data_IF_920839574722
#
_entry.id   IF_920839574722
#
_cell.length_a   1.000
_cell.length_b   1.000
_cell.length_c   1.000
_cell.angle_alpha   90.00
_cell.angle_beta   90.00
_cell.angle_gamma   90.00
#
_symmetry.space_group_name_H-M   'P 1'
#
loop_
_entity.id
_entity.type
_entity.pdbx_description
1 polymer ?
#
# COMPACT_ATOMS: atom_id res chain seq x y z
N UNK A 1 2.36 -15.59 -18.38
CA UNK A 1 3.35 -14.79 -17.58
C UNK A 1 3.90 -15.49 -16.53
N UNK A 2 5.55 -15.98 -16.96
CA UNK A 2 6.85 -16.30 -15.90
C UNK A 2 5.84 -16.29 -14.23
N UNK A 3 6.07 -17.14 -13.12
CA UNK A 3 5.37 -16.61 -12.22
C UNK A 3 6.61 -15.11 -11.54
N UNK A 4 8.11 -15.52 -12.26
CA UNK A 4 9.04 -14.41 -11.80
C UNK A 4 8.61 -13.30 -11.86
N UNK A 5 8.42 -13.27 -13.00
CA UNK A 5 7.84 -12.26 -14.03
C UNK A 5 6.34 -11.20 -12.98
N UNK A 6 5.53 -12.24 -12.65
CA UNK A 6 4.46 -11.84 -11.71
C UNK A 6 5.11 -11.22 -10.45
N UNK A 7 5.60 -12.09 -9.93
CA UNK A 7 6.71 -11.39 -8.51
C UNK A 7 7.17 -10.36 -8.75
N UNK A 8 8.16 -10.21 -9.62
CA UNK A 8 8.84 -8.96 -10.23
C UNK A 8 7.97 -8.04 -9.96
N UNK A 9 6.72 -8.40 -11.07
CA UNK A 9 5.61 -6.91 -10.92
C UNK A 9 5.03 -6.66 -10.12
N UNK A 10 4.45 -7.42 -9.05
CA UNK A 10 4.22 -7.58 -7.65
C UNK A 10 4.55 -6.89 -6.63
N UNK A 11 6.29 -7.08 -6.44
CA UNK A 11 7.24 -6.21 -5.94
C UNK A 11 7.33 -5.00 -6.28
N UNK A 12 7.61 -4.65 -7.44
CA UNK A 12 7.63 -3.00 -7.47
C UNK A 12 6.36 -2.36 -7.67
N UNK A 13 5.30 -2.90 -7.66
CA UNK A 13 3.71 -2.12 -7.82
C UNK A 13 3.70 -2.04 -6.34
N UNK A 14 3.73 -2.65 -5.42
CA UNK A 14 3.99 -2.85 -4.05
C UNK A 14 4.47 -1.99 -3.25
N UNK A 15 6.28 -1.99 -3.57
CA UNK A 15 7.08 -1.19 -3.70
C UNK A 15 6.53 0.55 -3.66
N UNK A 16 6.13 0.79 -4.94
CA UNK A 16 5.63 2.18 -5.59
C UNK A 16 4.30 2.39 -4.44
N UNK A 17 3.27 1.54 -4.18
CA UNK A 17 2.57 1.85 -3.16
C UNK A 17 2.51 1.70 -1.75
N UNK A 18 3.83 1.48 -1.06
CA UNK A 18 4.63 1.66 0.24
C UNK A 18 4.62 2.99 0.12
N UNK A 19 5.33 3.65 -1.03
CA UNK A 19 6.03 4.85 -0.96
C UNK A 19 4.46 5.91 -0.83
N UNK A 20 3.66 6.04 -1.50
CA UNK A 20 2.44 6.53 -1.55
C UNK A 20 1.88 7.16 -0.05
N UNK A 21 1.81 8.18 0.17
CA UNK A 21 1.24 9.05 1.46
C UNK A 21 -0.19 8.48 1.55
N UNK A 22 -0.30 8.33 3.13
CA UNK A 22 -1.22 7.23 3.96
C UNK A 22 -1.00 7.08 5.38
N UNK A 23 -2.02 6.80 6.03
CA UNK A 23 -2.06 6.52 7.40
C UNK A 23 -0.49 5.76 7.82
N UNK A 24 -0.28 4.86 7.10
CA UNK A 24 0.58 4.10 7.63
C UNK A 24 1.89 4.43 7.64
N UNK A 25 2.20 5.59 6.49
CA UNK A 25 3.71 6.24 6.58
C UNK A 25 3.47 7.09 7.28
N UNK A 26 2.19 7.88 7.46
CA UNK A 26 2.09 9.42 8.70
C UNK A 26 2.37 8.57 9.87
N UNK A 27 1.63 7.82 10.56
CA UNK A 27 1.78 6.75 11.69
C UNK A 27 3.77 6.54 11.95
N UNK A 28 4.33 6.09 11.12
CA UNK A 28 5.40 5.63 11.20
C UNK A 28 6.40 6.75 11.32
N UNK A 29 5.90 8.27 10.30
CA UNK A 29 6.45 9.55 10.41
C UNK A 29 6.73 9.93 11.85
N UNK A 30 5.45 9.94 12.27
CA UNK A 30 5.14 10.80 13.63
C UNK A 30 5.83 10.29 14.75
N UNK A 31 6.09 8.82 14.92
CA UNK A 31 6.52 8.49 15.90
C UNK A 31 7.90 7.91 16.39
N UNK A 32 8.37 7.55 15.17
CA UNK A 32 9.82 7.79 14.84
C UNK A 32 10.52 9.00 15.10
N UNK A 33 9.84 9.82 15.14
CA UNK A 33 9.95 11.30 15.62
C UNK A 33 10.23 11.65 17.08
N UNK A 34 8.74 11.79 17.17
CA UNK A 34 8.36 12.08 18.84
C UNK A 34 8.59 10.73 19.61
N UNK A 35 8.78 9.55 19.38
CA UNK A 35 8.79 8.64 20.47
C UNK A 35 10.42 7.78 20.22
N UNK A 36 11.20 8.14 19.41
CA UNK A 36 12.43 7.61 18.80
C UNK A 36 12.14 6.20 18.22
N UNK A 37 13.40 6.03 17.37
CA UNK A 37 13.35 4.59 16.22
C UNK A 37 12.75 3.52 16.60
N UNK A 38 13.08 3.05 18.19
CA UNK A 38 12.35 1.72 18.34
C UNK A 38 10.92 1.78 18.06
N UNK A 39 10.28 2.73 19.00
CA UNK A 39 9.03 2.60 18.59
C UNK A 39 8.33 2.41 17.03
N UNK A 40 9.24 3.69 16.22
CA UNK A 40 8.55 3.42 14.62
C UNK A 40 9.17 1.98 14.34
N UNK A 41 9.87 1.19 14.61
CA UNK A 41 10.22 -0.58 14.41
C UNK A 41 8.62 -1.17 14.57
N UNK A 42 8.67 -0.90 15.59
CA UNK A 42 7.54 -2.07 16.26
C UNK A 42 6.28 -1.91 15.29
N UNK A 43 5.73 -0.30 14.85
CA UNK A 43 4.89 0.25 14.48
C UNK A 43 5.64 -0.18 12.73
N UNK A 44 6.63 -0.22 11.93
CA UNK A 44 6.70 -0.60 10.80
C UNK A 44 6.43 -2.63 11.17
N UNK A 45 6.71 -3.32 12.13
CA UNK A 45 5.83 -4.69 12.18
C UNK A 45 4.59 -4.77 12.25
N UNK A 46 4.07 -4.12 13.68
CA UNK A 46 2.85 -4.31 12.94
C UNK A 46 1.83 -3.95 11.61
N UNK A 47 2.14 -2.84 11.15
CA UNK A 47 2.00 -2.84 9.62
C UNK A 47 2.05 -3.85 8.60
N UNK A 48 3.38 -3.91 8.52
CA UNK A 48 3.69 -5.19 7.99
C UNK A 48 2.88 -6.25 7.97
N UNK A 49 2.47 -6.95 9.15
CA UNK A 49 1.78 -8.04 9.97
C UNK A 49 0.35 -7.89 9.05
N UNK A 50 -0.40 -6.36 9.22
CA UNK A 50 -1.63 -6.05 8.62
C UNK A 50 -1.40 -6.52 7.33
N UNK A 51 -0.23 -6.31 6.70
CA UNK A 51 -0.19 -6.09 5.16
C UNK A 51 -0.24 -7.57 4.56
N UNK A 52 0.80 -8.54 6.01
CA UNK A 52 0.51 -9.71 5.30
C UNK A 52 -0.66 -10.54 5.37
N UNK A 53 -1.44 -10.01 6.08
CA UNK A 53 -2.33 -10.54 6.42
C UNK A 53 -3.86 -10.27 5.64
N UNK A 54 -3.77 -9.20 4.83
CA UNK A 54 -4.68 -8.35 3.67
C UNK A 54 -4.01 -9.71 2.78
N UNK A 55 -2.86 -9.38 2.24
CA UNK A 55 -2.07 -10.39 1.09
C UNK A 55 -2.44 -11.91 1.29
N UNK A 56 -2.66 -12.78 2.51
CA UNK A 56 -3.22 -13.88 3.09
C UNK A 56 -4.61 -14.36 2.39
N UNK A 57 -5.44 -13.05 2.87
CA UNK A 57 -7.00 -13.22 2.53
C UNK A 57 -6.90 -13.32 0.79
N UNK A 58 -6.50 -12.03 0.44
CA UNK A 58 -6.82 -11.56 -0.94
C UNK A 58 -6.18 -13.07 -1.73
N UNK A 59 -5.00 -13.67 -1.35
CA UNK A 59 -4.85 -14.38 -1.96
C UNK A 59 -5.26 -15.58 -2.50
N UNK A 60 -5.56 -16.07 -0.97
CA UNK A 60 -6.44 -17.33 -0.55
C UNK A 60 -8.07 -17.00 -1.19
N UNK A 61 -8.88 -16.02 -0.76
CA UNK A 61 -10.17 -15.72 -0.85
C UNK A 61 -10.39 -15.40 -2.49
N UNK A 62 -9.25 -15.28 -3.31
CA UNK A 62 -9.26 -15.07 -4.68
C UNK A 62 -9.60 -16.34 -5.80
N UNK A 63 -8.53 -17.18 -5.23
CA UNK A 63 -8.62 -18.39 -5.98
C UNK A 63 -9.97 -19.16 -5.59
N UNK A 64 -10.48 -18.76 -4.42
CA UNK A 64 -12.02 -19.53 -3.94
C UNK A 64 -12.78 -18.99 -5.21
N UNK A 65 -12.77 -17.61 -5.38
CA UNK A 65 -14.04 -16.88 -5.93
C UNK A 65 -13.83 -17.24 -7.20
N UNK A 66 -12.69 -17.26 -7.75
CA UNK A 66 -12.84 -17.12 -9.55
C UNK A 66 -13.14 -18.74 -9.71
N UNK A 67 -13.08 -19.82 -9.19
CA UNK A 67 -13.74 -21.42 -9.53
C UNK A 67 -15.26 -21.28 -9.44
N UNK A 68 -15.57 -20.43 -8.27
CA UNK A 68 -17.05 -20.88 -7.23
C UNK A 68 -17.81 -19.99 -7.74
N UNK A 69 -17.51 -18.55 -7.89
CA UNK A 69 -18.53 -17.62 -7.78
C UNK A 69 -18.12 -16.60 -9.40
N UNK A 70 -17.43 -16.55 -10.25
CA UNK A 70 -17.17 -15.98 -11.31
C UNK A 70 -17.75 -14.39 -11.46
N UNK A 71 -19.13 -14.26 -11.10
CA UNK A 71 -19.53 -12.74 -11.39
C UNK A 71 -19.76 -12.16 -10.37
N UNK A 72 -19.17 -12.84 -9.22
CA UNK A 72 -18.45 -11.55 -8.07
C UNK A 72 -17.04 -11.71 -8.35
N UNK A 73 -16.47 -12.33 -8.72
CA UNK A 73 -14.77 -11.50 -8.85
C UNK A 73 -14.95 -10.84 -10.07
N UNK A 74 -15.74 -10.70 -10.91
CA UNK A 74 -15.74 -9.64 -11.59
C UNK A 74 -15.79 -8.24 -11.16
N UNK A 75 -17.44 -8.62 -10.18
CA UNK A 75 -17.66 -6.95 -9.38
C UNK A 75 -16.16 -6.90 -8.41
N UNK A 76 -15.84 -7.85 -8.03
CA UNK A 76 -14.49 -7.37 -7.38
C UNK A 76 -13.68 -6.67 -8.23
N UNK A 77 -12.74 -7.24 -9.22
CA UNK A 77 -11.99 -6.82 -10.51
C UNK A 77 -12.29 -4.90 -10.21
N UNK A 78 -13.57 -5.41 -11.13
CA UNK A 78 -14.40 -4.02 -11.16
C UNK A 78 -14.44 -2.83 -9.96
N UNK A 79 -14.77 -2.96 -9.00
CA UNK A 79 -14.82 -2.38 -7.85
C UNK A 79 -13.10 -1.60 -7.57
N UNK A 80 -12.17 -2.86 -7.81
CA UNK A 80 -10.69 -2.79 -7.22
C UNK A 80 -10.42 -1.41 -8.58
N UNK A 81 -10.52 -2.01 -9.50
CA UNK A 81 -9.95 -1.42 -10.44
C UNK A 81 -10.26 0.76 -10.52
N UNK A 82 -11.63 0.28 -9.97
CA UNK A 82 -12.27 1.75 -10.29
C UNK A 82 -11.53 2.58 -8.79
N UNK A 83 -11.48 1.67 -7.48
CA UNK A 83 -10.95 2.43 -6.24
C UNK A 83 -9.15 2.76 -6.98
N UNK A 84 -8.23 2.01 -7.69
CA UNK A 84 -7.25 2.10 -7.86
C UNK A 84 -6.83 3.51 -8.82
N UNK A 85 -7.91 3.75 -9.67
CA UNK A 85 -7.86 4.65 -11.01
C UNK A 85 -8.39 6.07 -9.74
N UNK A 86 -9.20 5.53 -8.68
CA UNK A 86 -9.68 6.70 -7.97
C UNK A 86 -8.79 7.52 -7.11
N UNK A 87 -7.55 6.92 -5.88
CA UNK A 87 -6.54 6.78 -5.55
C UNK A 87 -5.56 7.44 -6.55
N UNK A 88 -5.24 7.23 -7.33
CA UNK A 88 -4.11 7.23 -8.98
C UNK A 88 -4.78 9.02 -9.00
N UNK A 89 -6.34 9.46 -9.49
CA UNK A 89 -6.80 10.28 -9.94
C UNK A 89 -6.41 11.38 -8.45
N UNK A 90 -6.64 11.22 -7.57
CA UNK A 90 -6.51 11.91 -6.15
C UNK A 90 -4.66 12.16 -5.86
N UNK A 91 -4.29 11.21 -6.11
CA UNK A 91 -2.27 11.13 -5.97
C UNK A 91 -2.05 12.13 -7.19
N UNK A 92 -2.52 12.29 -8.34
CA UNK A 92 -1.91 13.24 -9.62
C UNK A 92 -2.64 14.84 -9.17
N UNK A 93 -3.76 14.71 -8.50
CA UNK A 93 -4.45 16.28 -8.13
C UNK A 93 -4.23 16.78 -7.54
N UNK A 94 -3.59 15.93 -6.19
CA UNK A 94 -2.42 16.52 -4.97
C UNK A 94 -1.40 17.27 -6.01
N UNK A 95 -0.36 16.35 -6.67
CA UNK A 95 0.43 16.76 -7.15
C UNK A 95 0.46 18.08 -7.85
N UNK A 96 -0.42 18.03 -8.58
CA UNK A 96 -0.62 19.15 -9.50
C UNK A 96 -1.21 20.57 -8.62
N UNK A 97 -2.08 20.62 -7.24
CA UNK A 97 -2.30 21.15 -6.28
C UNK A 97 -0.54 21.64 -5.83
N UNK A 98 -0.06 21.35 -5.56
CA UNK A 98 1.16 21.91 -4.88
C UNK A 98 2.17 22.22 -5.59
N UNK A 99 2.35 21.95 -6.92
CA UNK A 99 3.18 22.87 -7.98
C UNK A 99 2.18 23.83 -8.80
N UNK A 100 0.87 23.79 -8.61
CA UNK A 100 0.18 25.11 -8.28
C UNK A 100 0.19 25.76 -7.49
N UNK A 101 0.21 25.74 -6.36
CA UNK A 101 0.31 26.69 -4.92
C UNK A 101 1.89 26.45 -4.40
N UNK A 102 2.91 27.28 -4.66
CA UNK A 102 4.28 27.67 -4.30
C UNK A 102 4.52 27.68 -2.85
N UNK A 103 3.23 27.34 -1.60
CA UNK A 103 3.41 27.75 -0.59
C UNK A 103 3.08 26.35 0.35
N UNK A 104 4.18 26.77 1.74
CA UNK A 104 4.07 25.49 2.07
C UNK A 104 3.19 25.26 3.12
N UNK A 105 2.38 24.14 2.69
CA UNK A 105 1.72 23.30 3.61
C UNK A 105 2.10 22.20 4.29
N UNK A 106 2.96 22.59 5.15
CA UNK A 106 3.02 21.52 6.44
C UNK A 106 1.88 20.85 6.85
N UNK A 107 1.38 19.57 6.08
CA UNK A 107 0.38 18.50 6.78
C UNK A 107 0.28 18.58 8.19
N UNK A 108 -0.08 19.86 9.35
CA UNK A 108 -0.33 19.55 10.33
C UNK A 108 -1.51 18.13 10.84
N UNK A 109 -0.91 17.45 10.95
CA UNK A 109 -2.17 15.86 10.91
C UNK A 109 -1.98 16.35 12.41
N UNK A 110 -2.99 16.96 13.16
CA UNK A 110 -3.88 17.07 14.50
C UNK A 110 -3.90 15.72 15.10
N UNK A 111 -2.90 14.85 15.78
CA UNK A 111 -4.05 13.64 16.40
C UNK A 111 -3.25 13.79 17.64
N UNK A 112 -4.45 13.35 18.74
CA UNK A 112 -4.63 13.43 20.08
C UNK A 112 -2.90 12.79 20.34
N UNK A 113 -2.91 13.35 21.22
CA UNK A 113 -1.46 12.80 22.18
C UNK A 113 -1.98 11.78 22.96
N UNK A 114 -1.02 10.29 22.88
CA UNK A 114 -1.20 9.00 22.81
C UNK A 114 0.46 8.35 23.12
N UNK A 115 1.12 9.31 23.89
CA UNK A 115 2.38 8.68 24.43
C UNK A 115 2.64 7.17 24.06
N UNK A 116 3.31 6.61 23.09
CA UNK A 116 3.45 5.14 22.94
C UNK A 116 4.37 4.61 23.98
N UNK A 117 4.10 4.21 24.79
CA UNK A 117 4.78 3.69 26.18
C UNK A 117 5.44 2.88 26.16
N UNK A 118 4.83 1.74 25.37
CA UNK A 118 5.19 -0.01 25.12
C UNK A 118 5.17 -0.34 24.06
N UNK A 119 6.27 -1.19 23.53
CA UNK A 119 6.60 -2.26 22.13
C UNK A 119 5.52 -2.62 21.52
N UNK A 120 4.51 -3.16 22.54
CA UNK A 120 3.46 -3.60 22.37
C UNK A 120 2.26 -2.96 21.62
N UNK A 121 2.12 -1.91 22.24
CA UNK A 121 1.24 -0.94 21.97
C UNK A 121 1.38 -0.10 20.50
N UNK A 122 3.00 0.06 20.44
CA UNK A 122 3.46 0.57 19.52
C UNK A 122 3.21 -0.82 17.77
N UNK A 123 2.93 -1.74 18.19
CA UNK A 123 2.99 -2.77 17.40
C UNK A 123 1.34 -3.21 17.20
N UNK A 124 0.45 -2.77 17.80
CA UNK A 124 -0.53 -2.90 18.13
C UNK A 124 -1.68 -1.86 17.33
N UNK A 125 -0.83 -0.89 17.59
CA UNK A 125 -1.29 0.92 16.89
C UNK A 125 -0.91 0.40 15.13
N UNK A 126 0.01 0.02 15.05
CA UNK A 126 0.79 -0.13 13.44
C UNK A 126 -0.25 -1.21 12.72
N UNK A 127 -0.56 -2.14 12.93
CA UNK A 127 -1.69 -3.31 13.47
C UNK A 127 -2.62 -2.89 12.89
N UNK A 128 -3.48 -2.40 13.60
CA UNK A 128 -4.76 -1.68 13.85
C UNK A 128 -4.91 -0.50 12.64
N UNK A 129 -3.73 0.21 12.37
CA UNK A 129 -4.03 1.48 11.27
C UNK A 129 -4.08 0.48 10.38
N UNK A 130 -3.17 -0.63 10.09
CA UNK A 130 -3.34 -0.94 8.34
C UNK A 130 -4.54 -1.78 8.31
N UNK A 131 -4.67 -2.76 9.09
CA UNK A 131 -5.92 -3.55 9.01
C UNK A 131 -7.34 -3.06 9.16
N UNK A 132 -7.27 -2.07 9.75
CA UNK A 132 -8.83 -1.01 9.12
C UNK A 132 -8.39 0.24 8.19
N UNK A 133 -7.44 -0.07 7.58
CA UNK A 133 -7.06 1.15 6.85
C UNK A 133 -7.95 0.47 4.86
N UNK A 134 -9.07 1.25 4.74
CA UNK A 134 -9.44 1.11 3.25
C UNK A 134 -8.57 1.00 2.01
N UNK A 135 -7.84 1.79 2.30
CA UNK A 135 -6.65 1.64 1.07
C UNK A 135 -6.03 0.38 1.13
N UNK A 136 -5.26 -0.17 2.13
CA UNK A 136 -4.64 -1.30 2.18
C UNK A 136 -5.75 -2.27 1.10
N UNK A 137 -6.84 -2.81 2.41
CA UNK A 137 -7.74 -3.76 1.91
C UNK A 137 -8.41 -3.75 0.49
N UNK A 138 -8.60 -2.48 -0.33
CA UNK A 138 -8.78 -2.46 -1.61
C UNK A 138 -7.36 -2.71 -2.45
N UNK A 139 -6.48 -2.45 -2.24
CA UNK A 139 -5.30 -2.69 -2.70
C UNK A 139 -5.15 -3.93 -3.11
N UNK A 140 -5.02 -4.54 -1.76
CA UNK A 140 -4.51 -6.08 -2.20
C UNK A 140 -5.66 -6.91 -2.68
N UNK A 141 -6.78 -6.58 -2.60
CA UNK A 141 -7.43 -7.26 -3.37
C UNK A 141 -7.91 -6.99 -4.99
N UNK A 142 -7.40 -5.65 -5.34
CA UNK A 142 -7.51 -5.30 -6.64
C UNK A 142 -5.70 -6.03 -7.52
N UNK A 143 -4.98 -5.78 -6.72
CA UNK A 143 -3.97 -6.40 -6.85
C UNK A 143 -3.29 -8.01 -7.22
N UNK A 144 -4.41 -8.38 -6.33
CA UNK A 144 -4.23 -10.15 -6.28
C UNK A 144 -4.92 -10.70 -7.29
N UNK A 145 -6.28 -9.94 -7.58
CA UNK A 145 -7.42 -10.39 -8.26
C UNK A 145 -6.91 -10.00 -10.00
N UNK A 146 -6.22 -8.75 -10.02
CA UNK A 146 -5.48 -8.65 -11.35
C UNK A 146 -4.06 -9.29 -12.22
N UNK A 147 -3.05 -9.85 -11.28
CA UNK A 147 -1.50 -10.10 -11.46
C UNK A 147 -1.70 -11.48 -10.62
N UNK A 148 -2.66 -11.95 -9.95
CA UNK A 148 -2.28 -13.34 -9.43
C UNK A 148 -3.02 -14.44 -10.13
N UNK A 149 -2.58 -15.08 -11.17
CA UNK A 149 -3.26 -16.23 -11.70
C UNK A 149 -3.88 -17.36 -10.74
N UNK A 150 -5.25 -17.51 -10.80
CA UNK A 150 -5.92 -18.90 -10.19
C UNK A 150 -4.18 -19.96 -9.94
N UNK A 151 -4.22 -20.22 -11.26
CA UNK A 151 -3.40 -21.69 -11.27
C UNK A 151 -1.84 -21.75 -10.79
N UNK A 152 -1.25 -20.15 -9.85
CA UNK A 152 -0.44 -20.08 -9.43
C UNK A 152 0.15 -20.80 -8.73
N UNK A 153 1.40 -21.35 -8.69
CA UNK A 153 2.23 -22.85 -7.85
C UNK A 153 1.80 -21.76 -6.22
N UNK A 154 1.68 -22.94 -5.43
CA UNK A 154 1.60 -22.82 -3.98
C UNK A 154 2.91 -21.97 -3.22
N UNK A 155 4.12 -22.71 -4.04
CA UNK A 155 5.55 -21.82 -3.87
C UNK A 155 5.81 -20.43 -4.47
N UNK A 156 4.83 -20.24 -5.34
CA UNK A 156 4.96 -18.84 -6.12
C UNK A 156 3.98 -17.94 -4.87
N UNK A 157 2.75 -18.31 -4.32
CA UNK A 157 1.97 -17.67 -3.51
C UNK A 157 2.49 -17.58 -1.96
N UNK A 158 3.57 -18.71 -1.94
CA UNK A 158 4.17 -18.27 -0.50
C UNK A 158 5.59 -17.45 -0.38
N UNK A 159 6.00 -17.09 -1.45
CA UNK A 159 7.29 -16.48 -2.35
C UNK A 159 6.50 -15.01 -2.03
N UNK A 160 5.18 -14.83 -2.50
CA UNK A 160 4.76 -13.80 -3.01
C UNK A 160 4.85 -12.82 -1.53
N UNK A 161 3.84 -13.96 -0.62
CA UNK A 161 3.72 -13.40 1.07
C UNK A 161 4.85 -12.84 1.67
N UNK A 162 6.37 -13.75 1.51
CA UNK A 162 7.41 -13.53 2.10
C UNK A 162 7.79 -11.82 1.72
N UNK A 163 7.52 -11.48 -0.03
CA UNK A 163 8.25 -10.43 -0.28
C UNK A 163 7.25 -9.39 0.04
N UNK A 164 6.00 -9.45 -0.04
CA UNK A 164 4.98 -8.62 0.25
C UNK A 164 5.26 -7.95 1.64
N UNK A 165 5.77 -9.13 2.53
CA UNK A 165 5.67 -8.83 3.86
C UNK A 165 7.20 -8.41 4.32
N UNK A 166 8.24 -8.63 3.77
CA UNK A 166 9.32 -8.66 3.59
C UNK A 166 9.61 -6.68 3.17
N UNK A 167 9.46 -6.52 2.19
CA UNK A 167 9.11 -4.93 1.55
C UNK A 167 8.65 -3.90 2.34
N UNK A 168 7.45 -4.50 2.76
CA UNK A 168 7.16 -3.70 3.64
C UNK A 168 7.81 -3.15 5.25
N UNK A 169 8.29 -4.54 5.83
CA UNK A 169 9.12 -4.37 6.51
C UNK A 169 10.02 -3.77 6.75
N UNK A 170 11.00 -3.97 6.05
CA UNK A 170 12.24 -3.33 4.89
C UNK A 170 11.83 -1.69 4.67
N UNK A 171 10.88 -1.22 4.45
CA UNK A 171 10.83 0.32 4.06
C UNK A 171 10.28 0.94 4.79
N UNK A 172 9.25 0.17 5.92
CA UNK A 172 8.81 1.38 7.13
C UNK A 172 10.07 1.31 8.33
N UNK A 173 10.97 -0.10 8.29
CA UNK A 173 11.90 0.10 9.08
C UNK A 173 12.95 0.97 8.94
N UNK A 174 13.30 0.90 7.70
CA UNK A 174 14.38 2.00 7.32
C UNK A 174 13.57 3.52 6.92
N UNK A 175 12.63 3.67 6.90
CA UNK A 175 12.15 5.00 7.27
C UNK A 175 12.08 5.29 8.49
N UNK A 176 11.50 4.86 9.69
CA UNK A 176 11.36 4.94 11.11
C UNK A 176 12.83 5.34 11.60
N UNK A 177 13.99 4.51 11.05
CA UNK A 177 15.43 4.63 11.58
C UNK A 177 15.82 5.99 10.59
N UNK A 178 15.86 6.58 9.66
CA UNK A 178 16.06 7.70 8.91
C UNK A 178 15.65 9.29 8.73
N UNK A 179 14.18 9.05 9.66
CA UNK A 179 13.93 10.09 9.79
C UNK A 179 13.71 10.93 11.57
N UNK A 180 14.36 10.32 11.55
CA UNK A 180 15.34 10.57 13.17
C UNK A 180 15.65 11.47 13.42
N UNK A 181 16.40 12.39 11.94
CA UNK A 181 16.80 13.54 11.61
C UNK A 181 16.25 14.75 10.90
N UNK A 182 16.19 15.57 11.32
CA UNK A 182 15.08 17.01 10.49
C UNK A 182 15.34 17.42 9.23
N UNK A 183 16.54 16.55 9.02
CA UNK A 183 17.45 17.06 7.49
C UNK A 183 16.50 16.04 6.61
N UNK A 184 16.17 14.98 6.75
CA UNK A 184 15.73 13.37 6.11
C UNK A 184 14.14 14.39 6.35
N UNK A 185 13.54 14.48 7.32
CA UNK A 185 12.31 15.55 7.06
C UNK A 185 11.97 16.13 6.15
N UNK A 186 12.77 17.33 5.80
CA UNK A 186 12.69 18.10 4.94
C UNK A 186 12.83 17.48 3.45
N UNK A 187 13.49 16.64 3.13
CA UNK A 187 13.66 15.77 2.01
C UNK A 187 12.69 15.26 1.56
N UNK A 188 12.14 14.11 2.23
CA UNK A 188 11.06 13.42 2.32
C UNK A 188 9.80 14.37 1.62
N UNK A 189 9.44 15.43 2.43
CA UNK A 189 8.82 16.55 2.23
C UNK A 189 8.63 17.29 0.52
N UNK A 190 9.80 17.32 0.24
CA UNK A 190 9.96 18.13 -1.17
C UNK A 190 9.92 16.49 -2.27
N UNK A 191 10.12 15.41 -1.54
CA UNK A 191 10.27 14.33 -2.84
C UNK A 191 8.72 13.87 -2.78
N UNK A 192 7.66 14.13 -1.68
CA UNK A 192 6.23 13.83 -1.54
C UNK A 192 5.89 13.83 -3.34
N UNK A 193 5.82 15.36 -3.88
CA UNK A 193 5.38 15.69 -4.82
C UNK A 193 6.06 14.87 -5.84
N UNK A 194 6.67 14.23 -6.19
CA UNK A 194 7.48 13.23 -7.39
C UNK A 194 6.94 11.67 -6.52
N UNK A 195 6.86 11.18 -5.34
CA UNK A 195 6.63 10.23 -5.04
C UNK A 195 4.67 10.51 -5.41
N UNK A 196 3.94 11.28 -5.11
CA UNK A 196 2.27 11.20 -5.17
C UNK A 196 2.36 11.09 -6.89
N UNK A 197 3.02 12.17 -7.52
CA UNK A 197 3.22 12.04 -9.08
C UNK A 197 3.20 10.86 -9.65
N UNK A 198 4.15 9.96 -9.18
CA UNK A 198 4.43 8.27 -9.81
C UNK A 198 3.23 7.51 -9.47
N UNK A 199 3.22 7.45 -8.30
CA UNK A 199 1.98 6.58 -7.29
C UNK A 199 0.64 7.03 -8.48
N UNK A 200 0.48 8.56 -8.49
CA UNK A 200 -0.91 8.97 -9.10
C UNK A 200 -1.08 7.85 -10.79
N UNK A 201 0.59 8.17 -11.57
CA UNK A 201 0.48 7.42 -13.00
C UNK A 201 0.40 6.13 -13.07
N UNK A 202 0.92 5.20 -12.28
CA UNK A 202 1.11 3.92 -11.77
C UNK A 202 -0.33 3.27 -11.36
N UNK A 203 -1.08 4.15 -10.16
CA UNK A 203 -2.05 3.49 -10.09
C UNK A 203 -3.35 3.72 -11.03
N UNK A 204 -3.22 4.79 -11.88
CA UNK A 204 -4.45 4.94 -12.84
C UNK A 204 -3.98 4.35 -14.11
N UNK A 205 -2.98 4.14 -14.60
CA UNK A 205 -2.63 3.09 -15.71
C UNK A 205 -2.97 1.12 -14.87
N UNK A 206 -2.86 1.23 -13.56
CA UNK A 206 -3.20 -0.26 -13.39
C UNK A 206 -4.80 -0.02 -13.40
N UNK A 207 -5.24 1.02 -12.62
CA UNK A 207 -6.94 0.91 -12.28
C UNK A 207 -7.72 0.78 -13.86
N UNK A 208 -7.37 1.81 -14.97
CA UNK A 208 -7.56 1.58 -16.18
C UNK A 208 -7.35 0.22 -16.85
N UNK A 209 -6.58 -0.17 -16.68
CA UNK A 209 -6.09 -1.58 -17.16
C UNK A 209 -6.94 -2.62 -16.82
N UNK A 210 -7.20 -2.63 -14.97
CA UNK A 210 -8.12 -3.25 -14.66
C UNK A 210 -9.47 -3.32 -15.14
N UNK A 211 -10.05 -2.33 -15.31
CA UNK A 211 -11.51 -1.85 -15.68
C UNK A 211 -11.73 -2.80 -17.67
N UNK A 212 -10.55 -2.19 -18.01
CA UNK A 212 -10.40 -2.60 -19.27
C UNK A 212 -10.42 -4.03 -19.62
N UNK A 213 -9.85 -4.75 -18.96
CA UNK A 213 -9.79 -6.37 -18.93
C UNK A 213 -10.90 -6.93 -18.42
N UNK A 214 -11.45 -6.65 -17.04
CA UNK A 214 -12.63 -6.94 -16.24
C UNK A 214 -13.66 -6.84 -17.63
N UNK A 215 -14.01 -5.83 -17.79
CA UNK A 215 -15.12 -5.22 -18.56
C UNK A 215 -14.96 -5.91 -20.64
N UNK A 216 -14.26 -6.34 -20.77
CA UNK A 216 -13.83 -6.94 -22.14
C UNK A 216 -13.98 -8.67 -21.62
N UNK A 217 -13.84 -9.25 -20.72
CA UNK A 217 -14.09 -10.45 -20.37
C UNK A 217 -15.82 -10.75 -19.59
N UNK A 218 -16.47 -9.79 -19.23
CA UNK A 218 -17.85 -9.57 -19.51
C UNK A 218 -18.56 -9.68 -20.92
N UNK A 219 -18.21 -9.10 -21.90
CA UNK A 219 -18.36 -8.76 -23.09
C UNK A 219 -18.08 -10.16 -23.97
N UNK A 220 -16.88 -10.98 -23.69
CA UNK A 220 -16.61 -12.25 -24.49
C UNK A 220 -17.64 -13.65 -24.08
#
# INVERSE_FOLDING_TARGET
>A
MNEVTILVTLASIHFIALMSPGPDLALVVQNATRHGRQTGLYIALGLSCGILLHSLFSLTGISYLVHQQPTLFAIIQLAGGSYLLYLGFGALRATWNIVQQSDDQAVETKTKDLVIANKREAFSKGFATNILNPKALVFFISLMSSLVPADMSQSGKGIALVILFGLSLFWFSLLAWMLSTKVLQKKLSEATVYIDGLCGVVFSIIGLSILWQSLSGLIA
#
